data_IF_690842331297
#
_entry.id   IF_690842331297
#
_cell.length_a   1.000
_cell.length_b   1.000
_cell.length_c   1.000
_cell.angle_alpha   90.00
_cell.angle_beta   90.00
_cell.angle_gamma   90.00
#
_symmetry.space_group_name_H-M   'P 1'
#
loop_
_entity.id
_entity.type
_entity.pdbx_description
1 polymer ?
#
# COMPACT_ATOMS: atom_id res chain seq x y z
N UNK A 1 14.47 -14.56 -40.40
CA UNK A 1 15.09 -13.59 -39.53
C UNK A 1 13.31 -13.22 -38.63
N UNK A 2 13.51 -13.60 -37.05
CA UNK A 2 12.23 -13.76 -36.18
C UNK A 2 12.94 -12.34 -34.91
N UNK A 3 11.72 -11.72 -34.88
CA UNK A 3 12.56 -10.92 -33.57
C UNK A 3 12.36 -11.52 -32.03
N UNK A 4 13.08 -11.64 -31.30
CA UNK A 4 13.15 -12.53 -29.97
C UNK A 4 11.92 -11.54 -29.35
N UNK A 5 11.12 -12.48 -28.40
CA UNK A 5 9.97 -12.46 -28.06
C UNK A 5 10.52 -11.50 -26.64
N UNK A 6 10.62 -9.86 -26.43
CA UNK A 6 11.44 -9.23 -25.29
C UNK A 6 10.54 -9.45 -24.15
N UNK A 7 10.47 -10.42 -23.79
CA UNK A 7 10.14 -10.73 -21.84
C UNK A 7 10.88 -9.59 -21.11
N UNK A 8 10.37 -8.41 -21.52
CA UNK A 8 11.04 -7.19 -20.36
C UNK A 8 9.39 -7.22 -19.27
N UNK A 9 10.14 -8.05 -18.42
CA UNK A 9 8.97 -7.49 -17.10
C UNK A 9 9.27 -6.33 -16.97
N UNK A 10 8.10 -5.61 -17.28
CA UNK A 10 7.94 -4.53 -17.12
C UNK A 10 7.57 -3.53 -15.66
N UNK A 11 8.16 -4.35 -14.83
CA UNK A 11 7.90 -4.17 -13.86
C UNK A 11 8.72 -2.79 -13.42
N UNK A 12 8.00 -1.90 -13.94
CA UNK A 12 8.21 -0.52 -13.28
C UNK A 12 7.66 0.11 -12.60
N UNK A 13 7.63 -0.21 -11.15
CA UNK A 13 7.17 -0.41 -9.98
C UNK A 13 6.78 1.16 -9.33
N UNK A 14 5.77 1.65 -10.23
CA UNK A 14 5.57 3.48 -10.05
C UNK A 14 4.32 2.84 -8.83
N UNK A 15 4.14 2.49 -8.51
CA UNK A 15 3.16 2.37 -7.24
C UNK A 15 3.00 3.03 -6.78
N UNK A 16 3.77 4.08 -6.19
CA UNK A 16 3.64 5.86 -5.71
C UNK A 16 2.74 6.52 -6.53
N UNK A 17 2.91 7.07 -7.98
CA UNK A 17 2.72 7.44 -8.96
C UNK A 17 1.28 7.05 -9.37
N UNK A 18 0.83 5.32 -9.68
CA UNK A 18 -0.38 4.79 -9.90
C UNK A 18 -1.33 5.34 -8.47
N UNK A 19 -1.10 5.64 -7.53
CA UNK A 19 -1.66 5.94 -6.11
C UNK A 19 -2.13 7.28 -5.70
N UNK A 20 -1.10 8.00 -6.54
CA UNK A 20 -0.74 9.14 -6.25
C UNK A 20 -0.63 9.47 -5.14
N UNK A 21 0.56 8.91 -4.31
CA UNK A 21 1.22 8.63 -2.95
C UNK A 21 2.53 9.92 -3.75
N UNK A 22 3.07 10.69 -2.39
CA UNK A 22 4.32 11.71 -2.64
C UNK A 22 5.14 10.76 -2.68
N UNK A 23 6.12 10.38 -3.05
CA UNK A 23 7.38 9.45 -2.90
C UNK A 23 8.07 9.90 -1.71
N UNK A 24 8.17 11.67 -1.77
CA UNK A 24 8.85 12.25 -0.36
C UNK A 24 8.11 11.51 0.86
N UNK A 25 6.70 12.12 1.51
CA UNK A 25 6.86 11.65 2.70
C UNK A 25 5.87 10.13 2.45
N UNK A 26 5.88 9.27 1.87
CA UNK A 26 5.11 8.07 1.90
C UNK A 26 3.63 8.16 2.60
N UNK A 27 3.11 6.93 2.18
CA UNK A 27 1.79 6.47 3.14
C UNK A 27 1.45 4.84 3.19
N UNK A 28 1.02 4.73 4.82
CA UNK A 28 0.67 3.30 4.67
C UNK A 28 -0.90 3.02 4.64
N UNK A 29 -0.87 2.34 3.76
CA UNK A 29 -2.33 1.45 3.20
C UNK A 29 -2.60 0.71 4.54
N UNK A 30 -3.88 0.24 4.67
CA UNK A 30 -4.53 -1.04 5.07
C UNK A 30 -5.41 -1.27 4.32
N UNK A 31 -4.70 -2.02 3.82
CA UNK A 31 -5.90 -3.51 2.57
C UNK A 31 -6.56 -4.15 3.52
N UNK A 32 -7.55 -4.37 3.81
CA UNK A 32 -8.24 -5.18 4.62
C UNK A 32 -8.83 -6.83 3.95
N UNK A 33 -8.40 -7.89 4.53
CA UNK A 33 -8.03 -9.70 3.90
C UNK A 33 -9.17 -9.70 3.04
N UNK A 34 -10.22 -8.88 2.81
CA UNK A 34 -11.76 -8.83 1.21
C UNK A 34 -10.66 -8.31 0.06
N UNK A 35 -9.81 -7.69 0.31
CA UNK A 35 -8.98 -6.76 -0.76
C UNK A 35 -9.51 -5.20 -0.62
N UNK A 36 -10.10 -4.91 0.17
CA UNK A 36 -10.66 -3.55 0.10
C UNK A 36 -9.83 -2.36 0.91
N UNK A 37 -9.20 -1.17 0.53
CA UNK A 37 -8.58 -0.69 1.29
C UNK A 37 -9.46 0.38 2.38
N UNK A 38 -9.16 -0.04 3.86
CA UNK A 38 -9.97 0.04 5.08
C UNK A 38 -9.48 1.79 5.64
N UNK A 39 -8.24 2.00 5.44
CA UNK A 39 -7.34 3.03 5.76
C UNK A 39 -6.23 3.92 5.24
N UNK A 40 -6.26 4.91 4.96
CA UNK A 40 -5.03 5.67 4.93
C UNK A 40 -4.41 6.50 5.87
N UNK A 41 -3.12 6.33 5.97
CA UNK A 41 -2.38 7.94 7.08
C UNK A 41 -0.95 7.56 6.24
N UNK A 42 -0.39 8.99 6.76
CA UNK A 42 1.13 9.22 6.07
C UNK A 42 2.14 8.22 7.14
N UNK A 43 2.78 7.99 7.05
CA UNK A 43 4.15 7.34 7.60
C UNK A 43 4.42 7.68 8.98
N UNK A 44 4.44 8.67 9.35
CA UNK A 44 4.44 9.38 10.24
C UNK A 44 2.94 9.16 11.55
N UNK A 45 1.92 9.15 10.75
CA UNK A 45 0.28 8.43 11.58
C UNK A 45 0.46 6.74 11.97
N UNK A 46 1.26 6.79 12.99
CA UNK A 46 1.23 5.50 13.28
C UNK A 46 -0.01 5.40 14.73
N UNK A 47 -0.05 6.86 15.39
CA UNK A 47 -1.22 6.98 16.67
C UNK A 47 -2.44 6.51 15.84
N UNK A 48 -3.09 7.15 14.05
CA UNK A 48 -3.99 6.81 13.91
C UNK A 48 -4.50 5.55 13.65
N UNK A 49 -3.05 5.03 13.14
CA UNK A 49 -3.45 3.53 12.90
C UNK A 49 -3.54 2.56 13.90
N UNK A 50 -3.26 2.95 15.28
CA UNK A 50 -3.61 2.37 16.26
C UNK A 50 -4.93 2.42 16.68
N UNK A 51 -5.43 3.44 16.66
CA UNK A 51 -6.97 3.76 17.28
C UNK A 51 -8.05 3.31 15.72
N UNK A 52 -7.32 2.97 14.76
CA UNK A 52 -7.95 2.40 13.74
C UNK A 52 -8.22 0.69 13.89
N UNK A 53 -6.85 0.24 14.53
CA UNK A 53 -7.21 -0.96 14.96
C UNK A 53 -7.81 -1.23 15.85
N UNK A 54 -7.78 -0.62 17.27
CA UNK A 54 -8.50 -0.96 18.03
C UNK A 54 -9.92 -0.61 18.16
N UNK A 55 -10.38 -0.20 17.29
CA UNK A 55 -11.89 -0.17 16.64
C UNK A 55 -12.31 -1.51 16.81
N UNK A 56 -11.89 -2.16 16.35
CA UNK A 56 -12.27 -4.12 15.61
C UNK A 56 -11.08 -5.32 15.93
N UNK A 57 -9.91 -4.83 16.62
CA UNK A 57 -9.61 -6.10 16.84
C UNK A 57 -9.68 -6.06 18.61
N UNK A 58 -9.47 -7.60 18.76
CA UNK A 58 -9.16 -8.04 20.18
C UNK A 58 -7.92 -7.99 20.42
N UNK A 59 -7.37 -7.50 21.13
CA UNK A 59 -6.30 -7.97 21.81
C UNK A 59 -6.27 -8.91 22.75
N UNK A 60 -5.12 -9.98 21.97
CA UNK A 60 -4.44 -10.95 22.33
C UNK A 60 -4.16 -11.18 23.99
N UNK A 61 -4.60 -11.53 24.80
CA UNK A 61 -3.70 -11.53 26.13
C UNK A 61 -3.24 -13.23 26.09
#
# INVERSE_FOLDING_TARGET
MIPTCSHVASGKGKGYEHFGINPKSGAIVVVRPDGYVGFLTPLDGVKDLEVYFDKFMLRRK
#
